data_IF_525121913448
#
_entry.id   IF_525121913448
#
_cell.length_a   1.000
_cell.length_b   1.000
_cell.length_c   1.000
_cell.angle_alpha   90.00
_cell.angle_beta   90.00
_cell.angle_gamma   90.00
#
_symmetry.space_group_name_H-M   'P 1'
#
loop_
_entity.id
_entity.type
_entity.pdbx_description
1 polymer ?
#
# COMPACT_ATOMS: atom_id res chain seq x y z
N UNK A 1 3.04 19.30 5.18
CA UNK A 1 2.90 19.14 6.45
C UNK A 1 1.53 17.82 6.28
N UNK A 2 0.74 17.45 7.55
CA UNK A 2 0.09 16.45 7.78
C UNK A 2 0.58 14.98 7.23
N UNK A 3 1.26 14.45 6.40
CA UNK A 3 1.46 13.22 6.31
C UNK A 3 1.64 12.26 7.47
N UNK A 4 1.91 12.24 8.59
CA UNK A 4 1.70 11.19 9.55
C UNK A 4 1.10 11.46 10.71
N UNK A 5 -0.06 12.65 10.43
CA UNK A 5 -1.63 12.66 10.98
C UNK A 5 -3.11 12.15 11.27
N UNK A 6 -3.14 10.70 10.55
CA UNK A 6 -4.20 10.29 10.62
C UNK A 6 -4.64 10.23 11.57
N UNK A 7 -4.50 9.56 13.18
CA UNK A 7 -4.57 9.65 14.38
C UNK A 7 -5.18 10.96 14.96
N UNK A 8 -4.59 12.22 14.17
CA UNK A 8 -4.94 13.53 14.90
C UNK A 8 -6.18 13.57 14.02
N UNK A 9 -6.29 13.39 12.71
CA UNK A 9 -7.00 14.17 11.47
C UNK A 9 -8.67 13.15 11.89
N UNK A 10 -8.50 12.09 12.76
CA UNK A 10 -9.65 10.96 12.35
C UNK A 10 -9.39 10.26 13.95
N UNK A 11 -9.56 10.81 14.90
CA UNK A 11 -9.20 10.24 16.30
C UNK A 11 -10.14 8.52 17.08
N UNK A 12 -11.37 9.17 15.94
CA UNK A 12 -12.27 7.88 16.36
C UNK A 12 -12.66 7.45 14.99
N UNK A 13 -12.73 6.43 14.09
CA UNK A 13 -13.57 6.35 12.99
C UNK A 13 -14.83 6.71 12.64
N UNK A 14 -14.52 7.62 11.48
CA UNK A 14 -15.60 8.64 11.06
C UNK A 14 -16.02 10.13 11.48
N UNK A 15 -15.13 10.30 12.80
CA UNK A 15 -14.83 11.40 13.70
C UNK A 15 -13.88 12.40 13.05
N UNK A 16 -13.70 13.35 12.58
CA UNK A 16 -12.91 14.57 12.12
C UNK A 16 -12.57 15.35 12.55
N UNK A 17 -11.33 15.52 13.07
CA UNK A 17 -10.90 17.06 13.70
C UNK A 17 -9.56 17.71 12.87
N UNK A 18 -9.97 18.65 11.78
CA UNK A 18 -9.13 19.07 11.00
C UNK A 18 -9.00 20.69 11.43
N UNK A 19 -9.89 20.78 12.72
CA UNK A 19 -9.43 22.45 13.02
C UNK A 19 -7.90 22.40 13.48
N UNK A 20 -6.96 21.96 14.06
CA UNK A 20 -5.53 21.85 14.21
C UNK A 20 -5.32 22.02 13.06
N UNK A 21 -5.27 21.44 11.68
CA UNK A 21 -4.32 21.63 10.56
C UNK A 21 -4.76 22.83 9.94
N UNK A 22 -6.20 23.20 10.26
CA UNK A 22 -6.86 24.73 9.36
C UNK A 22 -5.82 25.53 9.85
N UNK A 23 -5.64 25.75 11.46
CA UNK A 23 -4.64 26.82 12.18
C UNK A 23 -3.32 26.66 11.63
N UNK A 24 -3.02 25.43 11.32
CA UNK A 24 -1.39 25.47 10.88
C UNK A 24 -0.91 26.10 9.43
N UNK A 25 -1.91 25.53 8.61
CA UNK A 25 -2.35 26.49 7.01
C UNK A 25 -2.46 27.63 7.14
N UNK A 26 -3.70 28.33 8.03
CA UNK A 26 -3.91 29.99 7.95
C UNK A 26 -3.00 30.78 8.43
N UNK A 27 -2.44 29.73 9.46
CA UNK A 27 -0.73 30.21 10.18
C UNK A 27 0.27 30.84 8.96
N UNK A 28 0.57 29.84 8.42
CA UNK A 28 1.56 29.52 7.10
C UNK A 28 1.41 30.33 6.20
N UNK A 29 0.04 30.55 5.97
CA UNK A 29 -0.67 31.12 4.76
C UNK A 29 -0.26 32.80 5.06
N UNK A 30 -0.84 33.20 6.00
CA UNK A 30 -0.67 34.78 6.62
C UNK A 30 0.84 34.98 6.70
N UNK A 31 1.93 34.22 6.71
CA UNK A 31 3.36 34.70 6.75
C UNK A 31 3.61 34.50 5.44
N UNK A 32 2.95 33.93 4.32
CA UNK A 32 3.19 34.54 2.92
C UNK A 32 4.11 33.11 2.62
N UNK A 33 4.04 31.86 3.16
CA UNK A 33 4.20 30.67 2.76
C UNK A 33 3.22 29.76 2.12
N UNK A 34 3.43 29.08 1.41
CA UNK A 34 2.59 28.01 0.58
C UNK A 34 3.44 26.82 1.38
N UNK A 35 1.72 25.77 1.33
CA UNK A 35 2.26 24.67 1.89
C UNK A 35 1.76 23.46 0.90
N UNK A 36 2.87 22.78 1.04
CA UNK A 36 2.36 21.14 0.32
C UNK A 36 1.63 20.21 1.64
N UNK A 37 0.57 20.01 1.40
CA UNK A 37 -0.38 18.83 2.11
C UNK A 37 -0.26 17.86 2.22
N UNK A 38 0.13 17.01 2.98
CA UNK A 38 0.26 15.12 2.88
C UNK A 38 -0.63 14.53 3.11
N UNK A 39 -1.20 13.54 2.25
CA UNK A 39 -1.86 12.63 2.73
C UNK A 39 -1.36 11.69 3.82
N UNK A 40 -2.16 11.39 5.05
CA UNK A 40 -1.81 10.53 5.59
C UNK A 40 -1.22 9.05 5.55
N UNK A 41 -1.50 8.44 4.62
CA UNK A 41 -2.26 7.20 4.16
C UNK A 41 -0.32 6.03 5.20
N UNK A 42 0.58 6.96 5.34
CA UNK A 42 1.95 6.44 5.33
C UNK A 42 1.57 5.75 7.33
N UNK A 43 1.17 6.54 8.08
CA UNK A 43 0.66 6.09 9.48
C UNK A 43 -0.41 5.53 9.90
N UNK A 44 -1.18 4.28 9.45
CA UNK A 44 -2.85 4.42 9.83
C UNK A 44 -2.63 4.18 11.37
N UNK A 45 -4.16 4.56 11.68
CA UNK A 45 -4.30 4.86 13.31
C UNK A 45 -4.48 3.24 14.15
N UNK A 46 -4.20 3.10 15.38
CA UNK A 46 -4.51 1.99 15.89
C UNK A 46 -5.88 1.53 15.85
N UNK A 47 -6.68 2.36 15.79
CA UNK A 47 -8.04 1.55 15.53
C UNK A 47 -8.52 1.30 14.47
N UNK A 48 -7.66 1.77 13.30
CA UNK A 48 -7.93 0.90 11.55
C UNK A 48 -7.23 -0.46 11.52
N UNK A 49 -6.23 -0.39 12.72
CA UNK A 49 -4.86 -2.11 12.63
C UNK A 49 -6.42 -3.17 13.15
N UNK A 50 -6.44 -2.74 14.40
CA UNK A 50 -7.35 -3.11 15.45
C UNK A 50 -8.32 -3.87 14.53
N UNK A 51 -9.31 -2.84 13.79
CA UNK A 51 -10.82 -3.37 12.81
C UNK A 51 -10.52 -4.11 11.39
N UNK A 52 -9.23 -3.61 11.31
CA UNK A 52 -8.57 -4.43 10.10
C UNK A 52 -7.13 -5.61 10.00
N UNK A 53 -6.93 -6.32 11.06
CA UNK A 53 -5.66 -6.61 11.17
C UNK A 53 -5.04 -6.96 9.95
N UNK A 54 -5.56 -7.58 8.66
CA UNK A 54 -5.07 -8.23 7.91
C UNK A 54 -4.71 -7.41 7.05
N UNK A 55 -4.84 -6.10 7.20
CA UNK A 55 -4.17 -5.06 6.37
C UNK A 55 -2.85 -5.11 6.50
N UNK A 56 -2.19 -5.83 7.46
CA UNK A 56 -0.65 -5.76 8.01
C UNK A 56 -0.05 -6.81 6.78
N UNK A 57 1.36 -5.86 6.72
CA UNK A 57 2.28 -6.61 5.19
C UNK A 57 3.05 -7.37 6.47
N UNK A 58 3.50 -8.51 5.29
CA UNK A 58 4.24 -9.46 5.95
C UNK A 58 5.27 -9.78 5.37
N UNK A 59 6.68 -9.86 5.81
CA UNK A 59 7.93 -9.88 5.30
C UNK A 59 8.16 -11.42 4.65
N UNK A 60 9.21 -11.32 4.02
CA UNK A 60 9.79 -12.52 3.63
C UNK A 60 10.12 -13.92 4.67
N UNK A 61 9.87 -13.61 6.10
CA UNK A 61 10.29 -14.31 6.80
C UNK A 61 8.65 -14.89 7.73
N UNK A 62 7.70 -14.44 7.13
CA UNK A 62 6.30 -14.45 7.24
C UNK A 62 5.82 -13.45 8.68
N UNK A 63 6.88 -12.90 8.95
CA UNK A 63 6.75 -12.09 10.09
C UNK A 63 5.67 -11.16 10.31
N UNK A 64 4.54 -10.59 10.25
CA UNK A 64 3.10 -9.44 10.41
C UNK A 64 4.43 -8.20 11.12
N UNK A 65 4.58 -7.28 10.25
CA UNK A 65 4.32 -5.61 10.32
C UNK A 65 3.67 -5.06 11.72
N UNK A 66 3.76 -5.53 12.80
CA UNK A 66 3.24 -4.49 13.81
C UNK A 66 3.07 -3.19 13.51
N UNK A 67 2.18 -2.92 14.30
CA UNK A 67 1.77 -1.10 14.45
C UNK A 67 2.93 -0.95 15.46
N UNK A 68 3.03 0.78 15.53
CA UNK A 68 4.38 1.22 16.24
C UNK A 68 5.12 2.02 15.53
N UNK A 69 5.16 2.21 13.68
CA UNK A 69 5.79 2.70 13.05
C UNK A 69 5.13 3.49 11.98
N UNK A 70 5.02 3.28 10.80
CA UNK A 70 5.03 3.73 9.70
C UNK A 70 5.22 2.75 8.65
N UNK A 71 4.48 2.51 7.17
CA UNK A 71 4.28 1.61 6.35
C UNK A 71 3.92 0.01 6.90
N UNK A 72 3.16 -0.35 7.64
CA UNK A 72 2.92 -1.73 8.13
C UNK A 72 1.70 -2.22 7.06
N UNK A 73 0.91 -1.58 6.44
CA UNK A 73 0.19 -2.17 5.73
C UNK A 73 1.10 -2.68 4.28
N UNK A 74 -0.23 -3.69 3.87
CA UNK A 74 0.09 -4.09 2.37
C UNK A 74 -0.95 -2.90 1.64
N UNK A 75 -0.05 -2.70 0.11
CA UNK A 75 -0.36 -1.98 -0.79
C UNK A 75 -1.68 -2.96 -1.65
N UNK A 76 -1.15 -4.13 -1.57
CA UNK A 76 -2.64 -4.99 -2.38
C UNK A 76 -3.87 -5.14 -1.17
N UNK A 77 -3.99 -4.81 -0.47
CA UNK A 77 -5.13 -4.57 0.53
C UNK A 77 -6.23 -3.70 0.42
N UNK A 78 -7.33 -4.65 -0.33
CA UNK A 78 -8.43 -3.70 -0.49
C UNK A 78 -9.08 -2.99 0.30
N UNK A 79 -8.78 -3.44 1.29
CA UNK A 79 -10.19 -2.59 2.25
C UNK A 79 -8.98 -1.15 2.82
N UNK A 80 -8.00 -1.40 3.17
CA UNK A 80 -6.79 -0.44 2.75
C UNK A 80 -6.98 0.34 2.40
N UNK A 81 -6.70 0.11 0.64
CA UNK A 81 -7.10 1.22 0.08
C UNK A 81 -8.55 2.03 0.09
N UNK A 82 -9.21 1.55 0.56
CA UNK A 82 -11.17 2.25 0.26
C UNK A 82 -10.63 2.89 1.51
N UNK A 83 -10.10 3.01 2.76
CA UNK A 83 -10.29 3.42 3.95
C UNK A 83 -9.06 4.99 3.29
N UNK A 84 -7.98 4.39 2.58
CA UNK A 84 -7.17 5.54 2.42
C UNK A 84 -7.78 7.21 1.18
N UNK A 85 -8.46 6.18 0.36
CA UNK A 85 -9.70 7.10 -0.48
C UNK A 85 -10.38 8.14 0.33
N UNK A 86 -11.13 7.12 1.00
CA UNK A 86 -11.98 7.73 2.11
C UNK A 86 -11.15 9.52 3.20
N UNK A 87 -10.24 8.82 3.86
CA UNK A 87 -9.45 10.05 4.58
C UNK A 87 -9.37 11.20 3.35
N UNK A 88 -8.57 10.53 2.62
CA UNK A 88 -7.86 11.64 1.48
C UNK A 88 -8.91 12.76 0.64
N UNK A 89 -10.38 11.77 0.55
CA UNK A 89 -11.65 12.50 0.04
C UNK A 89 -11.85 14.04 0.88
N UNK A 90 -11.97 12.93 2.19
CA UNK A 90 -12.44 14.36 3.40
C UNK A 90 -11.47 15.44 3.45
N UNK A 91 -10.02 15.58 3.59
CA UNK A 91 -9.06 16.31 3.17
C UNK A 91 -9.02 17.04 1.57
N UNK A 92 -9.32 16.80 0.97
CA UNK A 92 -9.85 17.00 -0.56
C UNK A 92 -11.10 18.04 -0.50
N UNK A 93 -11.79 17.32 0.08
CA UNK A 93 -13.46 18.36 0.46
C UNK A 93 -12.81 19.68 1.21
N UNK A 94 -12.14 19.61 2.32
CA UNK A 94 -11.46 20.78 3.48
C UNK A 94 -10.65 21.47 2.86
N UNK A 95 -10.14 21.42 2.21
CA UNK A 95 -8.23 22.04 2.13
C UNK A 95 -7.86 21.93 0.52
N UNK A 96 -8.81 21.27 -0.56
CA UNK A 96 -8.54 21.64 -1.64
C UNK A 96 -8.95 22.97 -2.79
N UNK A 97 -9.58 23.62 -1.91
CA UNK A 97 -9.14 25.24 -1.99
C UNK A 97 -8.85 26.10 -1.29
N UNK A 98 -8.69 25.81 -0.08
CA UNK A 98 -7.78 26.33 0.42
C UNK A 98 -6.60 27.20 -0.05
N UNK A 99 -6.58 28.92 -0.46
CA UNK A 99 -5.54 29.56 -1.16
C UNK A 99 -3.82 29.00 -0.71
N UNK A 100 -3.93 28.78 0.71
CA UNK A 100 -3.13 28.26 0.86
C UNK A 100 -2.22 27.06 0.98
N UNK A 101 -2.86 26.34 0.37
CA UNK A 101 -2.34 25.05 -0.08
C UNK A 101 -2.23 24.67 -1.66
N UNK A 102 -0.92 24.62 -1.86
CA UNK A 102 -0.29 25.14 -3.06
C UNK A 102 0.18 23.67 -4.17
N UNK A 103 -0.10 22.50 -3.15
CA UNK A 103 0.59 21.14 -3.63
C UNK A 103 -0.32 20.17 -2.74
N UNK A 104 -0.10 18.86 -3.23
CA UNK A 104 0.08 17.63 -2.46
C UNK A 104 1.13 16.92 -2.34
N UNK A 105 1.21 16.05 -2.00
CA UNK A 105 2.16 14.95 -1.40
C UNK A 105 1.00 13.77 -0.95
N UNK A 106 1.24 12.58 -2.11
CA UNK A 106 0.63 11.09 -2.16
C UNK A 106 1.54 10.34 -0.80
N UNK A 107 0.72 10.27 0.31
CA UNK A 107 1.86 9.19 1.18
C UNK A 107 2.60 10.24 1.80
N UNK A 108 4.07 8.90 2.04
CA UNK A 108 5.37 9.06 2.07
C UNK A 108 6.54 8.23 1.84
N UNK A 109 7.27 8.49 1.12
CA UNK A 109 8.82 7.59 0.49
C UNK A 109 8.31 6.09 0.58
N UNK A 110 7.50 5.93 -0.82
CA UNK A 110 7.12 4.38 -1.64
C UNK A 110 8.51 3.56 -1.38
N UNK A 111 8.78 2.45 -0.66
CA UNK A 111 9.72 1.62 -1.05
C UNK A 111 10.38 1.63 0.47
N UNK A 112 10.43 2.73 1.16
CA UNK A 112 11.38 2.65 2.06
C UNK A 112 11.33 1.46 3.29
N UNK A 113 12.52 1.16 3.87
CA UNK A 113 12.64 -0.06 4.48
C UNK A 113 11.82 -1.33 4.38
N UNK A 114 12.29 -1.86 2.78
CA UNK A 114 11.77 -3.01 2.01
C UNK A 114 10.17 -3.54 2.21
N UNK A 115 9.57 -2.04 1.96
CA UNK A 115 7.48 -2.35 2.54
C UNK A 115 7.11 -1.95 0.84
N UNK A 116 7.77 -2.05 0.13
CA UNK A 116 6.83 -2.43 -1.09
C UNK A 116 6.78 -3.85 -1.51
N UNK A 117 7.39 -5.02 -1.29
CA UNK A 117 6.85 -5.97 -1.13
C UNK A 117 6.47 -7.24 0.21
N UNK A 118 5.14 -7.32 0.08
CA UNK A 118 4.37 -8.30 0.95
C UNK A 118 4.43 -9.13 0.99
N UNK A 119 4.36 -10.03 2.05
CA UNK A 119 3.81 -11.59 1.82
C UNK A 119 2.64 -12.22 2.84
N UNK A 120 1.89 -11.02 2.30
CA UNK A 120 0.40 -11.44 3.01
C UNK A 120 -0.33 -12.11 2.17
N UNK A 121 -1.76 -12.59 2.74
CA UNK A 121 -2.31 -13.19 2.18
C UNK A 121 -3.30 -12.25 0.80
N UNK A 122 -3.20 -11.25 1.26
CA UNK A 122 -3.85 -9.69 0.29
C UNK A 122 -2.72 -9.86 -0.56
N UNK A 123 -1.75 -9.86 -0.68
CA UNK A 123 -1.00 -10.10 -2.00
C UNK A 123 -0.14 -10.98 -2.57
N UNK A 124 -0.51 -12.57 -1.94
CA UNK A 124 -0.97 -13.86 -2.73
C UNK A 124 -1.89 -13.59 -3.99
N UNK A 125 -3.75 -13.18 -3.37
CA UNK A 125 -4.56 -13.13 -4.08
C UNK A 125 -4.22 -12.10 -5.46
N UNK A 126 -3.78 -10.90 -5.14
CA UNK A 126 -3.83 -9.83 -5.65
C UNK A 126 -2.44 -10.54 -6.88
N UNK A 127 -0.85 -11.15 -6.62
CA UNK A 127 -0.28 -12.12 -7.56
C UNK A 127 -1.18 -12.69 -8.37
N UNK A 128 -2.21 -13.64 -7.94
CA UNK A 128 -2.46 -14.41 -8.51
C UNK A 128 -3.20 -13.99 -9.69
N UNK A 129 -3.87 -12.99 -9.59
CA UNK A 129 -5.16 -12.51 -10.18
C UNK A 129 -3.81 -11.52 -11.72
N UNK A 130 -2.60 -11.11 -10.97
CA UNK A 130 -2.26 -10.48 -11.55
C UNK A 130 -1.55 -11.30 -13.09
N UNK A 131 -0.92 -12.03 -12.09
CA UNK A 131 -0.75 -13.52 -13.13
C UNK A 131 -1.19 -13.94 -14.23
N UNK A 132 -2.66 -14.44 -13.94
CA UNK A 132 -3.96 -14.86 -14.27
C UNK A 132 -4.18 -13.43 -15.98
N UNK A 133 -4.58 -11.96 -15.37
CA UNK A 133 -4.29 -11.31 -16.13
C UNK A 133 -2.97 -10.88 -17.46
N UNK A 134 -1.63 -11.57 -16.98
CA UNK A 134 -0.45 -11.07 -17.81
C UNK A 134 -0.22 -12.56 -18.50
N UNK A 135 -1.00 -13.85 -18.01
CA UNK A 135 -0.44 -14.99 -18.78
C UNK A 135 -1.70 -15.41 -19.56
N UNK A 136 -2.65 -15.20 -19.27
CA UNK A 136 -4.04 -15.97 -19.41
C UNK A 136 -4.00 -17.15 -19.35
N UNK A 137 -3.36 -18.15 -19.57
CA UNK A 137 -3.32 -19.65 -18.80
C UNK A 137 -2.37 -20.17 -18.19
N UNK A 138 -2.68 -20.86 -17.33
CA UNK A 138 -1.44 -21.56 -16.43
C UNK A 138 -0.32 -22.18 -16.91
N UNK A 139 -0.43 -22.75 -18.59
CA UNK A 139 0.60 -23.27 -19.10
C UNK A 139 0.81 -22.21 -19.73
N UNK A 140 0.91 -20.82 -20.51
CA UNK A 140 1.53 -20.05 -20.88
C UNK A 140 2.59 -19.69 -19.63
N UNK A 141 2.01 -19.41 -18.58
CA UNK A 141 2.57 -19.07 -17.19
C UNK A 141 4.08 -20.08 -16.74
N UNK A 142 3.96 -21.44 -17.05
CA UNK A 142 4.99 -22.52 -17.43
C UNK A 142 5.48 -22.17 -17.89
N UNK A 143 5.48 -22.27 -19.22
CA UNK A 143 6.28 -22.03 -20.35
C UNK A 143 6.77 -20.47 -19.91
N UNK A 144 6.44 -19.40 -19.45
CA UNK A 144 7.05 -18.43 -19.34
C UNK A 144 8.09 -18.08 -18.37
N UNK A 145 7.96 -19.04 -16.98
CA UNK A 145 8.74 -18.87 -16.25
C UNK A 145 9.68 -20.60 -16.40
N UNK A 146 9.62 -21.35 -17.23
CA UNK A 146 10.44 -22.45 -17.80
C UNK A 146 9.90 -23.54 -16.22
N UNK A 147 9.17 -23.96 -16.01
CA UNK A 147 8.61 -24.49 -14.62
C UNK A 147 8.57 -26.07 -14.53
N UNK A 148 8.98 -26.46 -16.10
CA UNK A 148 9.54 -28.00 -16.48
C UNK A 148 10.89 -28.17 -15.65
N UNK A 149 11.32 -27.04 -15.85
CA UNK A 149 12.50 -27.28 -14.89
C UNK A 149 12.20 -27.90 -13.18
N UNK A 150 12.94 -28.82 -12.05
CA UNK A 150 12.63 -29.29 -11.28
C UNK A 150 11.20 -29.76 -10.96
N UNK A 151 10.00 -30.13 -11.80
CA UNK A 151 8.83 -29.91 -11.52
C UNK A 151 7.82 -28.89 -10.72
N UNK A 152 8.12 -28.12 -11.70
CA UNK A 152 7.65 -26.49 -10.56
C UNK A 152 6.12 -25.91 -11.12
N UNK A 153 5.79 -26.91 -12.09
CA UNK A 153 4.68 -26.78 -12.87
C UNK A 153 3.18 -26.44 -12.18
N UNK A 154 2.93 -25.39 -12.27
CA UNK A 154 1.61 -25.56 -11.34
C UNK A 154 0.10 -26.12 -12.54
N UNK A 155 -0.72 -26.14 -12.17
CA UNK A 155 -1.72 -26.15 -12.79
C UNK A 155 -3.03 -25.68 -12.70
N UNK A 156 -3.01 -24.53 -11.68
CA UNK A 156 -4.16 -23.74 -12.03
C UNK A 156 -3.28 -22.68 -11.25
N UNK A 157 -3.52 -20.98 -11.66
CA UNK A 157 -3.55 -19.87 -10.68
C UNK A 157 -3.30 -19.94 -8.97
N UNK A 158 -4.19 -20.76 -8.67
CA UNK A 158 -4.64 -20.57 -7.02
C UNK A 158 -3.43 -21.58 -6.35
N UNK A 159 -2.89 -21.95 -7.30
CA UNK A 159 -1.39 -23.03 -6.60
C UNK A 159 0.17 -22.12 -6.52
N UNK A 160 -0.14 -21.17 -6.97
CA UNK A 160 0.63 -20.01 -6.71
C UNK A 160 1.28 -19.60 -5.89
N UNK A 161 1.88 -19.74 -4.95
CA UNK A 161 2.47 -18.66 -3.45
C UNK A 161 3.33 -17.54 -4.01
N UNK A 162 3.50 -17.08 -3.31
CA UNK A 162 4.65 -15.74 -3.27
C UNK A 162 6.14 -16.56 -3.11
N UNK A 163 7.17 -15.76 -3.80
CA UNK A 163 8.63 -16.41 -3.78
C UNK A 163 9.42 -16.09 -2.64
N UNK A 164 9.52 -17.27 -1.66
CA UNK A 164 9.70 -16.95 -0.21
C UNK A 164 10.15 -18.48 0.35
N UNK A 165 10.63 -18.95 1.18
CA UNK A 165 11.00 -20.08 1.68
C UNK A 165 11.70 -21.13 0.94
N UNK A 166 11.46 -21.18 -0.26
CA UNK A 166 12.85 -22.05 -0.97
C UNK A 166 13.94 -22.17 -0.60
N UNK A 167 13.93 -23.91 -0.49
CA UNK A 167 15.24 -24.23 0.38
C UNK A 167 16.29 -23.91 -0.23
N UNK A 168 16.72 -23.39 -1.94
CA UNK A 168 17.57 -22.76 -2.75
C UNK A 168 17.30 -21.96 -2.94
N UNK A 169 17.53 -21.61 -4.43
CA UNK A 169 16.98 -20.03 -4.99
C UNK A 169 15.68 -20.04 -5.47
N UNK A 170 15.11 -19.07 -5.56
CA UNK A 170 13.77 -18.94 -6.12
C UNK A 170 13.94 -18.82 -7.44
N UNK A 171 12.87 -19.33 -8.37
CA UNK A 171 12.93 -19.21 -10.26
C UNK A 171 13.02 -17.58 -10.24
N UNK A 172 14.20 -17.15 -11.00
CA UNK A 172 13.82 -15.68 -11.48
C UNK A 172 13.31 -14.97 -11.98
N UNK A 173 13.05 -15.90 -12.90
CA UNK A 173 10.92 -15.39 -13.55
C UNK A 173 9.91 -15.42 -12.55
N UNK A 174 9.86 -16.25 -11.33
CA UNK A 174 8.63 -15.90 -10.53
C UNK A 174 9.33 -14.72 -9.78
N UNK A 175 10.40 -14.52 -9.48
CA UNK A 175 10.76 -13.62 -8.51
C UNK A 175 10.69 -12.04 -9.11
N UNK A 176 11.01 -12.37 -10.74
CA UNK A 176 10.81 -10.80 -11.21
C UNK A 176 9.64 -10.55 -11.36
N UNK A 177 8.31 -11.55 -11.83
CA UNK A 177 6.93 -11.22 -11.82
C UNK A 177 6.57 -10.75 -9.94
N UNK A 178 6.74 -11.00 -9.12
CA UNK A 178 6.52 -10.72 -8.05
C UNK A 178 6.81 -8.98 -7.67
N UNK A 179 8.06 -8.81 -8.30
CA UNK A 179 9.02 -7.26 -7.98
C UNK A 179 7.99 -6.53 -9.13
N UNK A 180 7.39 -6.75 -10.26
CA UNK A 180 6.59 -5.98 -11.43
C UNK A 180 5.69 -5.84 -10.53
N UNK A 181 4.88 -7.07 -10.15
CA UNK A 181 3.30 -7.18 -9.40
C UNK A 181 3.74 -6.23 -8.27
N UNK A 182 4.61 -5.92 -7.76
CA UNK A 182 4.90 -5.29 -6.01
C UNK A 182 5.17 -3.60 -6.49
N UNK A 183 5.74 -3.60 -7.41
CA UNK A 183 5.76 -2.15 -7.92
C UNK A 183 4.30 -1.86 -8.79
N UNK A 184 3.57 -2.35 -9.25
CA UNK A 184 2.06 -2.37 -10.05
C UNK A 184 1.23 -1.79 -8.82
N UNK A 185 1.06 -2.52 -7.92
CA UNK A 185 0.40 -2.62 -6.20
C UNK A 185 0.68 -0.97 -5.79
N UNK A 186 1.63 -0.96 -5.74
CA UNK A 186 2.24 0.63 -5.28
C UNK A 186 1.99 1.77 -6.09
N UNK A 187 1.71 1.61 -7.71
CA UNK A 187 1.10 2.40 -8.48
C UNK A 187 -0.45 2.45 -8.18
N UNK A 188 -0.94 1.21 -8.57
CA UNK A 188 -2.50 1.81 -8.20
C UNK A 188 -2.68 1.64 -7.06
N UNK A 189 -2.31 1.87 -5.44
CA UNK A 189 -2.47 2.67 -4.55
C UNK A 189 -2.37 3.96 -4.20
N UNK A 190 -1.27 4.47 -5.34
CA UNK A 190 -1.32 5.71 -4.95
C UNK A 190 -2.55 6.52 -6.02
N UNK A 191 -2.70 5.83 -6.80
CA UNK A 191 -4.24 6.06 -8.21
C UNK A 191 -5.26 6.36 -6.73
N UNK A 192 -5.30 5.94 -5.80
CA UNK A 192 -6.63 5.86 -4.75
C UNK A 192 -6.47 7.23 -3.64
N UNK A 193 -5.49 8.07 -4.06
CA UNK A 193 -4.76 9.25 -3.32
C UNK A 193 -5.00 9.93 -4.11
#
# INVERSE_FOLDING_TARGET
IGEFAWSRLEPEPGQYDFDWLVRAVDTLHAEGLGVILGTPTATPPKWLVDQMPDMLAVDHHGRVRGFGSRRHYCFSHIGYRRECARIVGELAKRFGKHPGVVAWQTDNEYGCHNTVRSYSKSATLGFRHWLEARYGTVAKLNEAWGNVFWSMEYRTFTEVDLPSGAVTETNPSHRADFDRYSSDQVREFNKVQ
#
